data_IF_292091590356
#
_entry.id   IF_292091590356
#
_cell.length_a   1.000
_cell.length_b   1.000
_cell.length_c   1.000
_cell.angle_alpha   90.00
_cell.angle_beta   90.00
_cell.angle_gamma   90.00
#
_symmetry.space_group_name_H-M   'P 1'
#
loop_
_entity.id
_entity.type
_entity.pdbx_description
1 polymer ?
#
# COMPACT_ATOMS: atom_id res chain seq x y z
N UNK A 1 -9.81 9.83 1.38
CA UNK A 1 -11.50 9.49 1.60
C UNK A 1 -11.72 9.39 3.08
N UNK A 2 -13.15 10.11 3.03
CA UNK A 2 -13.45 10.27 4.02
C UNK A 2 -14.90 8.93 4.62
N UNK A 3 -15.17 8.89 6.04
CA UNK A 3 -16.04 7.87 6.31
C UNK A 3 -16.93 8.53 7.46
N UNK A 4 -17.66 9.16 7.53
CA UNK A 4 -18.56 10.18 8.16
C UNK A 4 -19.32 8.53 9.06
N UNK A 5 -19.71 9.36 9.96
CA UNK A 5 -20.61 8.75 11.33
C UNK A 5 -22.02 8.18 10.16
N UNK A 6 -22.45 8.71 9.81
CA UNK A 6 -23.60 8.22 9.12
C UNK A 6 -23.30 8.74 7.71
N UNK A 7 -24.18 8.32 6.71
CA UNK A 7 -24.20 8.76 5.31
C UNK A 7 -23.38 8.09 4.92
N UNK A 8 -22.92 8.24 3.41
CA UNK A 8 -22.11 7.36 2.51
C UNK A 8 -20.34 7.90 2.97
N UNK A 9 -19.43 7.35 1.83
CA UNK A 9 -18.10 7.62 2.50
C UNK A 9 -17.89 9.15 1.00
N UNK A 10 -17.28 9.88 1.50
CA UNK A 10 -17.13 10.80 0.76
C UNK A 10 -15.56 11.03 0.40
N UNK A 11 -15.12 10.85 -1.58
CA UNK A 11 -13.60 11.05 -1.55
C UNK A 11 -13.37 12.62 -1.94
N UNK A 12 -12.63 13.16 -1.29
CA UNK A 12 -11.54 14.67 -1.81
C UNK A 12 -10.13 13.77 -2.64
N UNK A 13 -10.22 14.46 -4.09
CA UNK A 13 -9.23 13.52 -4.74
C UNK A 13 -9.34 14.56 -5.80
N UNK A 14 -7.81 14.77 -6.78
CA UNK A 14 -7.52 15.06 -8.11
C UNK A 14 -8.17 15.38 -9.03
N UNK A 15 -8.54 15.77 -9.44
CA UNK A 15 -9.53 16.31 -10.81
C UNK A 15 -9.63 14.27 -11.45
N UNK A 16 -8.21 14.36 -11.77
CA UNK A 16 -7.59 13.16 -12.49
C UNK A 16 -8.28 12.27 -12.20
N UNK A 17 -8.94 11.71 -10.99
CA UNK A 17 -9.15 10.73 -10.33
C UNK A 17 -10.68 10.32 -10.12
N UNK A 18 -11.14 11.71 -10.33
CA UNK A 18 -12.72 11.60 -10.49
C UNK A 18 -13.63 10.56 -11.35
N UNK A 19 -12.94 10.07 -13.01
CA UNK A 19 -13.96 9.22 -14.03
C UNK A 19 -13.81 7.66 -12.73
N UNK A 20 -12.51 7.36 -12.22
CA UNK A 20 -12.20 6.10 -12.15
C UNK A 20 -12.90 5.75 -10.29
N UNK A 21 -13.04 7.04 -9.52
CA UNK A 21 -13.58 7.23 -8.49
C UNK A 21 -15.39 6.73 -8.37
N UNK A 22 -15.85 7.27 -9.59
CA UNK A 22 -17.47 6.71 -9.80
C UNK A 22 -17.91 5.99 -10.11
N UNK A 23 -16.97 4.81 -10.36
CA UNK A 23 -17.05 3.56 -10.79
C UNK A 23 -17.08 2.48 -9.25
N UNK A 24 -16.36 3.46 -8.05
CA UNK A 24 -16.35 2.65 -6.46
C UNK A 24 -17.32 3.17 -5.61
N UNK A 25 -17.59 2.46 -4.80
CA UNK A 25 -18.80 2.25 -3.59
C UNK A 25 -18.43 3.53 -2.98
N UNK A 26 -18.38 4.78 -3.48
CA UNK A 26 -18.87 6.40 -2.91
C UNK A 26 -19.46 7.12 -3.23
N UNK A 27 -20.41 7.99 -2.54
CA UNK A 27 -21.13 8.43 -2.16
C UNK A 27 -21.27 9.96 -2.85
N UNK A 28 -19.68 10.19 -2.54
CA UNK A 28 -19.61 11.97 -2.77
C UNK A 28 -18.22 12.26 -3.28
N UNK A 29 -17.81 12.96 -4.15
CA UNK A 29 -16.82 13.00 -4.90
C UNK A 29 -16.42 14.23 -4.96
N UNK A 30 -15.48 15.19 -4.37
CA UNK A 30 -14.69 16.40 -4.10
C UNK A 30 -13.68 16.62 -4.82
N UNK A 31 -13.78 17.27 -5.92
CA UNK A 31 -12.09 17.23 -6.32
C UNK A 31 -11.27 18.73 -6.38
N UNK A 32 -10.59 18.53 -6.98
CA UNK A 32 -9.62 19.94 -6.90
C UNK A 32 -8.72 19.78 -8.74
N UNK A 33 -8.23 20.90 -9.37
CA UNK A 33 -7.80 20.74 -10.51
C UNK A 33 -5.93 20.82 -9.75
N UNK A 34 -5.49 19.52 -9.52
CA UNK A 34 -4.34 19.41 -9.22
C UNK A 34 -2.93 19.28 -10.61
N UNK A 35 -2.08 19.63 -10.24
CA UNK A 35 -1.12 20.48 -9.40
C UNK A 35 -1.68 21.87 -8.78
N UNK A 36 -2.10 21.98 -7.72
CA UNK A 36 -2.36 23.56 -7.15
C UNK A 36 -0.97 24.28 -6.21
N UNK A 37 0.23 24.41 -6.27
CA UNK A 37 1.40 24.86 -5.38
C UNK A 37 0.65 25.85 -4.24
N UNK A 38 0.78 25.35 -3.09
CA UNK A 38 0.58 25.78 -1.77
C UNK A 38 -1.33 25.74 -1.50
N UNK A 39 -1.75 25.07 -2.48
CA UNK A 39 -3.30 24.31 -1.75
C UNK A 39 -3.38 23.90 -2.62
N UNK A 40 -2.62 22.43 -3.27
CA UNK A 40 -3.25 21.02 -3.66
C UNK A 40 -4.18 20.18 -2.80
N UNK A 41 -5.28 20.78 -2.73
CA UNK A 41 -6.62 20.54 -2.24
C UNK A 41 -6.74 20.09 -0.62
N UNK A 42 -5.62 20.71 -0.19
CA UNK A 42 -5.76 21.01 1.71
C UNK A 42 -7.21 21.97 2.17
N UNK A 43 -7.36 23.05 1.23
CA UNK A 43 -8.59 23.45 1.86
C UNK A 43 -9.68 22.99 1.08
N UNK A 44 -9.93 22.07 0.44
CA UNK A 44 -11.14 21.45 0.03
C UNK A 44 -11.25 20.23 1.31
N UNK A 45 -9.91 19.56 1.53
CA UNK A 45 -9.80 18.80 2.28
C UNK A 45 -10.70 19.32 4.04
N UNK A 46 -10.11 20.48 4.49
CA UNK A 46 -10.37 20.96 5.38
C UNK A 46 -11.93 21.45 5.48
N UNK A 47 -12.23 21.81 4.68
CA UNK A 47 -13.67 22.40 4.43
C UNK A 47 -14.59 21.18 4.32
N UNK A 48 -14.43 19.79 4.06
CA UNK A 48 -15.18 18.91 3.89
C UNK A 48 -15.63 18.36 5.37
N UNK A 49 -13.91 18.12 5.82
CA UNK A 49 -13.85 17.77 7.24
C UNK A 49 -14.90 18.58 8.12
N UNK A 50 -14.50 19.92 8.18
CA UNK A 50 -15.51 20.86 8.43
C UNK A 50 -16.78 20.60 8.72
N UNK A 51 -17.54 20.39 7.20
CA UNK A 51 -19.39 20.20 7.30
C UNK A 51 -19.49 19.01 7.60
N UNK A 52 -18.49 17.89 7.75
CA UNK A 52 -18.72 16.58 8.37
C UNK A 52 -18.86 16.05 9.72
N UNK A 53 -17.97 17.26 10.16
CA UNK A 53 -17.71 16.68 11.96
C UNK A 53 -17.88 17.56 12.67
N UNK A 54 -18.79 17.64 13.76
CA UNK A 54 -18.75 18.73 14.41
C UNK A 54 -17.84 19.16 15.05
N UNK A 55 -17.81 21.23 15.38
CA UNK A 55 -16.86 22.01 15.69
C UNK A 55 -15.74 21.05 17.30
N UNK A 56 -16.57 20.35 18.10
CA UNK A 56 -16.34 19.60 19.33
C UNK A 56 -15.74 18.57 18.73
N UNK A 57 -15.92 17.90 17.63
CA UNK A 57 -16.22 16.43 17.21
C UNK A 57 -14.68 15.85 17.16
N UNK A 58 -14.49 14.09 16.68
CA UNK A 58 -13.19 13.60 16.76
C UNK A 58 -12.93 13.13 15.54
N UNK A 59 -12.16 13.12 14.38
CA UNK A 59 -11.48 12.50 13.07
C UNK A 59 -10.62 12.11 13.49
N UNK A 60 -10.71 10.71 13.76
CA UNK A 60 -9.47 9.40 13.21
C UNK A 60 -8.67 9.41 12.25
N UNK A 61 -7.50 9.23 12.69
CA UNK A 61 -6.76 8.80 11.31
C UNK A 61 -5.54 7.55 11.75
N UNK A 62 -5.66 7.10 10.82
CA UNK A 62 -3.85 6.12 11.22
C UNK A 62 -2.72 6.43 11.13
N UNK A 63 -2.42 6.34 12.87
CA UNK A 63 -1.10 7.31 12.90
C UNK A 63 -0.19 6.16 13.51
N UNK A 64 -0.44 4.93 13.62
CA UNK A 64 0.83 3.46 13.64
C UNK A 64 1.30 2.83 13.15
N UNK A 65 1.42 1.68 13.98
CA UNK A 65 2.75 0.81 12.43
C UNK A 65 1.83 0.54 11.01
N UNK A 66 2.62 -0.19 10.12
CA UNK A 66 2.16 0.02 8.85
C UNK A 66 0.76 1.13 8.10
N UNK A 67 1.24 2.05 8.83
CA UNK A 67 0.56 3.37 8.03
C UNK A 67 0.75 4.71 6.94
N UNK A 68 0.54 5.19 6.68
CA UNK A 68 1.05 5.85 5.46
C UNK A 68 0.10 7.26 5.32
N UNK A 69 0.40 8.16 5.87
CA UNK A 69 -0.61 9.63 5.58
C UNK A 69 -0.79 10.14 4.20
N UNK A 70 -0.08 9.96 3.17
CA UNK A 70 0.45 10.06 1.94
C UNK A 70 0.33 11.59 1.62
N UNK A 71 0.32 12.40 2.23
CA UNK A 71 0.41 13.72 2.76
C UNK A 71 1.67 14.28 3.52
N UNK A 72 2.56 15.97 2.59
CA UNK A 72 3.40 16.32 3.46
C UNK A 72 2.79 16.59 5.03
N UNK A 73 3.97 16.69 5.86
CA UNK A 73 4.10 16.04 7.56
C UNK A 73 3.46 17.72 7.90
N UNK A 74 4.08 18.94 6.69
CA UNK A 74 3.48 20.29 7.08
C UNK A 74 2.01 20.66 6.78
N UNK A 75 1.18 20.17 5.76
CA UNK A 75 0.01 20.45 5.21
C UNK A 75 -0.81 19.55 6.43
N UNK A 76 -0.33 17.88 7.30
CA UNK A 76 -1.07 17.73 7.62
C UNK A 76 -1.23 18.48 9.29
N UNK A 77 0.30 19.39 9.45
CA UNK A 77 0.07 20.35 10.53
C UNK A 77 -0.95 21.38 10.30
N UNK A 78 -0.68 22.26 9.04
CA UNK A 78 -1.60 22.85 8.80
C UNK A 78 -3.30 22.17 8.74
N UNK A 79 -3.47 21.43 8.65
CA UNK A 79 -4.90 20.85 8.41
C UNK A 79 -5.38 20.70 10.01
N UNK A 80 -4.20 20.22 10.57
CA UNK A 80 -4.67 20.09 12.22
C UNK A 80 -4.99 21.47 12.88
N UNK A 81 -4.36 22.22 12.50
CA UNK A 81 -4.41 23.77 12.89
C UNK A 81 -5.83 24.17 12.47
N UNK A 82 -6.14 24.36 11.33
CA UNK A 82 -7.27 24.44 10.58
C UNK A 82 -8.44 24.20 11.13
N UNK A 83 -8.57 22.79 11.39
CA UNK A 83 -9.49 22.17 12.13
C UNK A 83 -9.84 22.17 13.66
N UNK A 84 -9.49 23.17 14.83
CA UNK A 84 -9.27 23.03 16.00
C UNK A 84 -10.53 23.81 15.97
N UNK A 85 -11.35 23.52 16.69
CA UNK A 85 -11.02 22.60 18.07
C UNK A 85 -11.07 21.17 18.00
N UNK A 86 -11.74 20.58 16.72
CA UNK A 86 -11.58 19.20 16.50
C UNK A 86 -10.63 18.43 16.40
N UNK A 87 -10.74 17.44 17.39
CA UNK A 87 -9.78 16.25 18.38
C UNK A 87 -8.94 15.12 16.57
N UNK A 88 -7.96 15.55 16.53
CA UNK A 88 -7.56 14.53 15.32
C UNK A 88 -6.69 13.52 16.63
N UNK A 89 -7.20 12.15 16.38
CA UNK A 89 -7.05 11.00 17.25
C UNK A 89 -6.33 9.32 16.62
N UNK A 90 -5.81 9.22 16.96
CA UNK A 90 -5.25 7.68 16.21
C UNK A 90 -6.32 6.72 16.18
N UNK A 91 -6.52 6.24 14.99
CA UNK A 91 -7.55 5.21 14.53
C UNK A 91 -6.77 4.06 13.97
N UNK A 92 -5.72 3.85 14.44
CA UNK A 92 -4.92 2.75 13.65
C UNK A 92 -5.95 1.37 13.94
N UNK A 93 -5.95 1.19 15.55
CA UNK A 93 -6.35 -0.30 15.97
C UNK A 93 -7.71 -0.15 15.28
N UNK A 94 -8.85 0.49 15.31
CA UNK A 94 -10.13 0.59 14.95
C UNK A 94 -9.96 -0.19 13.51
N UNK A 95 -9.38 0.41 12.28
CA UNK A 95 -9.44 -0.27 11.44
C UNK A 95 -8.45 -1.50 11.28
N UNK A 96 -7.25 -1.67 11.70
CA UNK A 96 -6.55 -3.06 12.24
C UNK A 96 -7.79 -4.32 12.27
N UNK A 97 -8.42 -4.06 13.49
CA UNK A 97 -9.30 -4.90 13.95
C UNK A 97 -10.45 -5.36 13.02
N UNK A 98 -10.79 -4.07 12.64
CA UNK A 98 -11.74 -4.57 11.13
C UNK A 98 -11.83 -5.00 10.10
N UNK A 99 -10.08 -5.36 10.08
CA UNK A 99 -9.90 -6.17 8.61
C UNK A 99 -9.15 -7.25 9.10
N UNK A 100 -8.96 -7.36 10.32
CA UNK A 100 -8.20 -9.22 11.08
C UNK A 100 -9.43 -10.42 10.76
N UNK A 101 -10.40 -10.31 10.60
CA UNK A 101 -11.38 -11.32 10.03
C UNK A 101 -11.77 -10.93 8.80
N UNK A 102 -11.46 -11.64 7.78
CA UNK A 102 -11.44 -12.20 6.17
C UNK A 102 -12.78 -12.72 5.82
N UNK A 103 -13.32 -12.15 4.80
CA UNK A 103 -14.46 -11.92 4.12
C UNK A 103 -13.80 -13.13 3.50
N UNK A 104 -15.34 -14.11 2.83
CA UNK A 104 -15.07 -15.46 1.95
C UNK A 104 -14.17 -14.69 0.22
N UNK A 105 -14.71 -13.35 -0.16
CA UNK A 105 -13.50 -12.75 -1.12
C UNK A 105 -12.53 -12.32 -0.56
N UNK A 106 -11.68 -12.36 0.31
CA UNK A 106 -10.66 -11.79 0.67
C UNK A 106 -9.60 -12.80 0.75
N UNK A 107 -10.66 -14.33 1.62
CA UNK A 107 -9.49 -15.37 1.77
C UNK A 107 -9.54 -16.06 -0.17
N UNK A 108 -10.41 -15.92 -0.62
CA UNK A 108 -10.46 -16.69 -2.15
C UNK A 108 -9.31 -15.49 -2.50
N UNK A 109 -9.30 -14.67 -2.30
CA UNK A 109 -8.17 -13.71 -3.23
C UNK A 109 -6.67 -14.08 -2.86
N UNK A 110 -6.48 -14.35 -1.11
CA UNK A 110 -5.00 -14.57 -0.71
C UNK A 110 -4.81 -16.02 -1.36
N UNK A 111 -6.03 -17.19 -1.62
CA UNK A 111 -5.66 -18.34 -1.83
C UNK A 111 -5.36 -18.23 -3.68
N UNK A 112 -6.41 -17.52 -4.19
CA UNK A 112 -5.23 -17.09 -5.52
C UNK A 112 -4.06 -16.21 -5.37
N UNK A 113 -3.39 -15.63 -4.55
CA UNK A 113 -2.18 -15.07 -4.69
C UNK A 113 -1.07 -16.13 -4.08
N UNK A 114 -1.42 -17.31 -2.87
CA UNK A 114 -0.96 -18.60 -2.55
C UNK A 114 -0.05 -19.47 -4.30
N UNK A 115 -1.32 -19.63 -4.98
CA UNK A 115 -1.29 -20.35 -6.08
C UNK A 115 -0.59 -19.63 -7.66
N UNK A 116 -0.35 -18.54 -7.40
CA UNK A 116 0.44 -17.42 -8.06
C UNK A 116 1.46 -18.01 -7.83
N UNK A 117 1.97 -17.45 -6.54
CA UNK A 117 3.28 -17.97 -5.86
C UNK A 117 3.93 -19.40 -5.82
N UNK A 118 2.98 -20.43 -5.78
CA UNK A 118 3.61 -21.72 -5.87
C UNK A 118 3.80 -22.26 -7.34
N UNK A 119 2.95 -21.30 -8.12
CA UNK A 119 3.29 -21.96 -9.72
C UNK A 119 4.81 -20.78 -10.07
N UNK A 120 5.39 -20.07 -9.45
CA UNK A 120 6.19 -19.37 -9.60
C UNK A 120 7.46 -20.10 -9.18
N UNK A 121 7.40 -20.72 -7.90
CA UNK A 121 8.38 -21.82 -6.72
C UNK A 121 8.82 -22.76 -7.68
N UNK A 122 7.26 -23.47 -8.43
CA UNK A 122 7.76 -24.49 -9.39
C UNK A 122 8.61 -24.44 -10.30
N UNK A 123 8.92 -22.98 -11.03
CA UNK A 123 10.02 -22.62 -11.71
C UNK A 123 11.18 -22.25 -11.18
N UNK A 124 11.24 -22.00 -10.27
CA UNK A 124 12.81 -21.80 -9.57
C UNK A 124 13.58 -22.77 -9.69
N UNK A 125 14.15 -24.53 -9.79
CA UNK A 125 15.14 -24.83 -10.29
C UNK A 125 15.64 -24.73 -11.68
N UNK A 126 14.71 -24.40 -12.48
CA UNK A 126 15.34 -24.26 -13.88
C UNK A 126 15.43 -22.60 -13.51
N UNK A 127 15.21 -21.47 -12.72
CA UNK A 127 15.84 -20.43 -13.10
C UNK A 127 17.04 -20.29 -12.16
N UNK A 128 17.11 -21.33 -10.94
CA UNK A 128 18.60 -21.47 -10.42
C UNK A 128 19.94 -21.38 -11.58
N UNK A 129 19.46 -22.34 -12.33
CA UNK A 129 20.60 -23.17 -13.34
C UNK A 129 20.74 -21.95 -14.49
N UNK A 130 19.67 -20.88 -14.41
CA UNK A 130 20.04 -20.04 -15.24
C UNK A 130 20.62 -18.68 -15.26
N UNK A 131 20.21 -18.16 -13.53
CA UNK A 131 20.67 -17.39 -13.03
C UNK A 131 22.17 -17.00 -13.25
N UNK A 132 22.69 -16.13 -13.47
CA UNK A 132 24.17 -15.41 -13.35
C UNK A 132 24.50 -15.06 -11.37
N UNK A 133 23.73 -14.18 -11.37
CA UNK A 133 23.50 -13.44 -10.07
C UNK A 133 22.20 -13.71 -9.37
N UNK A 134 21.93 -13.09 -7.94
CA UNK A 134 20.92 -13.18 -7.55
C UNK A 134 20.07 -12.34 -7.71
N UNK A 135 20.64 -10.92 -8.25
CA UNK A 135 19.80 -9.83 -8.60
C UNK A 135 18.76 -10.67 -9.90
N UNK A 136 19.96 -11.36 -11.14
CA UNK A 136 19.46 -11.97 -11.87
C UNK A 136 17.87 -13.17 -11.51
N UNK A 137 18.38 -13.84 -10.81
CA UNK A 137 17.39 -14.78 -10.18
C UNK A 137 16.02 -14.07 -9.96
N UNK A 138 16.52 -13.16 -8.94
CA UNK A 138 15.47 -12.44 -8.31
C UNK A 138 14.51 -11.28 -9.31
N UNK A 139 15.13 -10.97 -10.56
CA UNK A 139 14.29 -10.39 -11.79
C UNK A 139 13.81 -11.63 -12.43
N UNK A 140 14.17 -12.75 -12.52
CA UNK A 140 13.19 -14.24 -13.13
C UNK A 140 12.01 -14.51 -12.21
N UNK A 141 12.50 -14.34 -11.04
CA UNK A 141 11.42 -14.67 -10.12
C UNK A 141 10.11 -13.93 -10.38
N UNK A 142 10.56 -12.05 -10.20
CA UNK A 142 9.25 -11.31 -10.58
C UNK A 142 8.75 -11.46 -11.58
N UNK A 143 9.34 -12.07 -12.84
CA UNK A 143 8.62 -12.04 -13.93
C UNK A 143 7.64 -13.59 -13.74
N UNK A 144 7.96 -14.52 -13.32
CA UNK A 144 7.78 -15.70 -13.30
C UNK A 144 6.22 -15.59 -12.14
N UNK A 145 6.17 -14.47 -11.10
CA UNK A 145 5.26 -14.09 -10.69
C UNK A 145 4.20 -13.31 -11.54
N UNK A 146 4.79 -12.39 -12.53
CA UNK A 146 3.69 -11.24 -12.70
C UNK A 146 2.87 -12.83 -14.35
N UNK A 147 3.92 -13.44 -14.99
CA UNK A 147 3.55 -14.28 -15.72
C UNK A 147 2.58 -15.09 -14.87
N UNK A 148 2.49 -15.44 -13.97
CA UNK A 148 1.57 -16.45 -13.59
C UNK A 148 -0.01 -15.78 -12.95
N UNK A 149 0.26 -14.23 -13.04
CA UNK A 149 -1.05 -13.79 -12.80
C UNK A 149 -0.99 -12.75 -11.48
N UNK A 150 0.44 -11.99 -11.25
CA UNK A 150 0.05 -11.14 -10.22
C UNK A 150 -0.13 -10.26 -10.17
N UNK A 151 -0.96 -9.29 -10.26
CA UNK A 151 -0.99 -7.68 -10.44
C UNK A 151 -0.27 -6.50 -10.52
N UNK A 152 1.34 -6.75 -9.28
CA UNK A 152 2.12 -6.58 -9.12
C UNK A 152 3.03 -6.92 -8.10
N UNK A 153 4.29 -7.02 -8.53
CA UNK A 153 5.62 -7.58 -7.49
C UNK A 153 6.15 -6.05 -6.80
N UNK A 154 5.73 -5.81 -5.73
CA UNK A 154 6.38 -4.83 -5.10
C UNK A 154 7.80 -5.00 -4.88
N UNK A 155 8.22 -5.97 -3.94
CA UNK A 155 9.45 -6.76 -3.19
C UNK A 155 9.38 -8.31 -3.36
N UNK A 156 10.38 -8.87 -3.47
CA UNK A 156 11.12 -10.26 -3.42
C UNK A 156 12.16 -10.30 -2.34
N UNK A 157 11.95 -10.47 -0.94
CA UNK A 157 12.87 -10.41 0.25
C UNK A 157 13.90 -11.91 -0.31
N UNK A 158 14.92 -11.66 -0.26
CA UNK A 158 15.82 -12.78 -0.15
C UNK A 158 17.07 -12.52 -0.34
N UNK A 159 18.04 -13.49 0.05
CA UNK A 159 19.25 -13.53 -0.44
C UNK A 159 20.21 -15.12 -1.03
N UNK A 160 21.49 -14.41 -0.94
CA UNK A 160 22.38 -16.14 -1.32
C UNK A 160 23.82 -16.08 -0.73
N UNK A 161 24.28 -17.03 -0.50
CA UNK A 161 25.24 -17.14 -0.07
C UNK A 161 26.39 -18.65 0.19
N UNK A 162 27.49 -18.53 0.50
CA UNK A 162 28.23 -19.73 0.77
C UNK A 162 27.92 -20.13 2.19
N UNK A 163 27.22 -21.29 2.16
CA UNK A 163 26.70 -21.52 3.66
C UNK A 163 25.80 -20.82 4.26
N UNK A 164 24.69 -19.87 3.47
CA UNK A 164 24.19 -19.21 3.85
C UNK A 164 23.71 -17.55 3.82
N UNK A 165 23.19 -17.26 4.10
CA UNK A 165 22.87 -15.25 3.84
C UNK A 165 23.08 -14.41 4.86
N UNK A 166 23.63 -13.71 5.18
CA UNK A 166 23.68 -12.37 6.43
C UNK A 166 22.60 -11.34 6.11
N UNK A 167 21.77 -11.42 5.02
CA UNK A 167 20.89 -10.16 5.22
C UNK A 167 19.59 -10.58 3.79
N UNK A 168 18.26 -10.67 4.23
CA UNK A 168 17.76 -10.87 2.99
C UNK A 168 17.02 -9.72 2.61
N UNK A 169 16.99 -8.77 3.47
CA UNK A 169 16.42 -6.98 2.84
C UNK A 169 16.86 -6.28 1.66
N UNK A 170 18.32 -6.34 2.07
CA UNK A 170 18.81 -5.39 0.87
C UNK A 170 18.54 -5.79 -0.28
N UNK A 171 18.42 -5.10 -1.25
CA UNK A 171 18.53 -5.23 -3.23
C UNK A 171 19.52 -6.39 -3.39
N UNK A 172 18.75 -7.03 -3.88
CA UNK A 172 19.33 -8.32 -4.78
C UNK A 172 21.12 -7.98 -5.91
N UNK A 173 22.43 -8.29 -5.45
CA UNK A 173 22.80 -7.95 -5.29
C UNK A 173 23.69 -8.79 -7.13
N UNK A 174 24.51 -8.21 -7.44
CA UNK A 174 25.15 -8.89 -9.07
C UNK A 174 26.18 -9.43 -8.95
N UNK A 175 26.45 -10.09 -7.57
CA UNK A 175 27.36 -11.18 -6.98
C UNK A 175 26.76 -12.41 -7.51
N UNK A 176 27.96 -13.31 -8.39
CA UNK A 176 27.45 -14.86 -8.68
C UNK A 176 26.96 -15.57 -8.10
N UNK A 177 25.96 -16.60 -8.60
CA UNK A 177 25.57 -17.33 -7.92
C UNK A 177 26.66 -18.78 -7.93
N UNK A 178 26.98 -19.67 -7.20
CA UNK A 178 28.16 -20.66 -6.81
C UNK A 178 27.23 -22.27 -6.50
N UNK A 179 28.12 -22.68 -6.99
CA UNK A 179 27.74 -24.34 -6.67
C UNK A 179 27.95 -24.33 -4.99
N UNK A 180 26.85 -24.39 -4.44
CA UNK A 180 27.31 -24.73 -3.05
C UNK A 180 26.18 -23.46 -2.17
N UNK A 181 25.97 -22.85 -3.14
CA UNK A 181 25.37 -21.34 -2.05
C UNK A 181 23.94 -22.09 -1.92
N UNK A 182 23.87 -20.99 -0.42
CA UNK A 182 22.56 -21.35 -0.35
C UNK A 182 21.53 -19.80 -0.66
N UNK A 183 20.26 -20.28 -0.80
CA UNK A 183 19.28 -19.16 -1.50
C UNK A 183 17.91 -19.33 -0.75
N UNK A 184 17.62 -17.71 -0.78
CA UNK A 184 16.26 -17.74 -0.12
C UNK A 184 15.43 -16.36 -1.56
N UNK A 185 14.30 -16.83 -0.90
CA UNK A 185 13.16 -15.75 -1.82
C UNK A 185 11.88 -15.94 -1.51
#
# INVERSE_FOLDING_TARGET
MILPRSGGVVAVIPEIGADLMRGCAVAEIRTWPAPVPGDDGLTLLADTLSDLVPTHGTIGLPMGAETSLRMPLADYMALAARLSPRRMVDATHTVQRMREIKSEAETQAIRAACRIADAAFAKLPERLHRAQSFADLSRLFQIDLLEAGADWVSYVAGGAGPGGYGNVIAPPGETPLLTGDIVML
#
